data_IF_925535807975
#
_entry.id   IF_925535807975
#
_cell.length_a   1.000
_cell.length_b   1.000
_cell.length_c   1.000
_cell.angle_alpha   90.00
_cell.angle_beta   90.00
_cell.angle_gamma   90.00
#
_symmetry.space_group_name_H-M   'P 1'
#
loop_
_entity.id
_entity.type
_entity.pdbx_description
1 polymer ?
#
# COMPACT_ATOMS: atom_id res chain seq x y z
N UNK A 1 7.33 -13.70 0.36
CA UNK A 1 6.24 -13.28 0.79
C UNK A 1 5.30 -12.23 0.85
N UNK A 2 3.91 -12.68 1.24
CA UNK A 2 2.95 -12.14 0.53
C UNK A 2 2.06 -11.40 2.21
N UNK A 3 1.94 -10.13 1.92
CA UNK A 3 1.37 -9.24 3.04
C UNK A 3 0.15 -8.64 2.45
N UNK A 4 -1.01 -8.94 3.04
CA UNK A 4 -2.02 -7.98 3.22
C UNK A 4 -2.42 -6.57 4.09
N UNK A 5 -2.31 -5.83 3.12
CA UNK A 5 -2.81 -4.68 3.82
C UNK A 5 -4.17 -3.88 3.20
N UNK A 6 -4.78 -3.35 4.13
CA UNK A 6 -6.29 -2.48 3.41
C UNK A 6 -5.75 -1.85 2.32
N UNK A 7 -7.24 -1.72 1.51
CA UNK A 7 -7.30 -1.28 0.54
C UNK A 7 -6.76 0.41 1.13
N UNK A 8 -6.32 1.49 -0.46
CA UNK A 8 -5.75 2.50 0.25
C UNK A 8 -7.37 3.55 0.74
N UNK A 9 -7.31 4.59 2.05
CA UNK A 9 -8.37 5.38 2.01
C UNK A 9 -8.53 6.05 0.63
N UNK A 10 -10.21 6.22 0.65
CA UNK A 10 -10.52 7.32 -0.91
C UNK A 10 -9.57 8.57 -0.74
N UNK A 11 -9.98 9.07 0.34
CA UNK A 11 -8.84 10.31 0.64
C UNK A 11 -7.28 10.37 -0.08
N UNK A 12 -6.69 9.05 0.10
CA UNK A 12 -5.58 9.29 -0.67
C UNK A 12 -5.51 9.40 -2.30
N UNK A 13 -6.32 8.92 -3.04
CA UNK A 13 -6.30 8.86 -4.46
C UNK A 13 -6.48 10.48 -4.70
N UNK A 14 -5.79 10.52 -5.48
CA UNK A 14 -5.11 12.18 -6.30
C UNK A 14 -6.52 13.07 -6.78
N UNK A 15 -7.35 12.41 -7.01
CA UNK A 15 -8.67 13.39 -7.09
C UNK A 15 -9.20 13.85 -6.29
N UNK A 16 -9.67 13.04 -5.26
CA UNK A 16 -10.21 13.39 -3.76
C UNK A 16 -9.25 14.22 -2.89
N UNK A 17 -7.64 13.99 -2.90
CA UNK A 17 -6.75 14.78 -2.06
C UNK A 17 -6.66 16.02 -2.24
N UNK A 18 -7.27 16.86 -3.82
CA UNK A 18 -7.14 17.93 -4.34
C UNK A 18 -8.17 18.60 -2.97
N UNK A 19 -9.51 17.51 -2.82
CA UNK A 19 -10.64 18.78 -2.32
C UNK A 19 -10.42 18.33 -0.69
N UNK A 20 -9.42 17.76 -0.05
CA UNK A 20 -9.40 17.69 1.03
C UNK A 20 -8.62 18.38 2.06
N UNK A 21 -8.67 19.12 2.83
CA UNK A 21 -7.97 19.75 3.87
C UNK A 21 -6.80 18.99 4.38
N UNK A 22 -5.63 19.98 3.97
CA UNK A 22 -4.64 19.15 4.32
C UNK A 22 -4.02 18.44 5.93
N UNK A 23 -4.55 18.91 6.99
CA UNK A 23 -4.66 18.94 8.35
C UNK A 23 -5.60 17.17 7.83
N UNK A 24 -6.85 17.31 7.82
CA UNK A 24 -7.27 15.87 7.47
C UNK A 24 -6.45 15.07 6.65
N UNK A 25 -6.18 15.01 5.56
CA UNK A 25 -4.92 14.47 4.47
C UNK A 25 -4.19 13.89 5.15
N UNK A 26 -3.18 14.47 6.46
CA UNK A 26 -1.84 14.30 6.97
C UNK A 26 -2.31 13.21 8.08
N UNK A 27 -3.29 13.42 9.13
CA UNK A 27 -4.05 12.19 9.36
C UNK A 27 -4.52 10.78 8.92
N UNK A 28 -4.56 11.02 7.90
CA UNK A 28 -5.39 10.07 6.92
C UNK A 28 -4.69 8.95 6.95
N UNK A 29 -3.66 10.37 6.13
CA UNK A 29 -1.65 9.05 5.52
C UNK A 29 -1.31 8.62 6.85
N UNK A 30 -1.19 9.21 7.85
CA UNK A 30 -0.78 8.87 9.19
C UNK A 30 -1.39 7.49 10.15
N UNK A 31 -2.62 7.72 9.69
CA UNK A 31 -3.52 6.15 10.17
C UNK A 31 -2.84 5.08 9.36
N UNK A 32 -3.23 5.46 7.99
CA UNK A 32 -2.57 4.36 7.11
C UNK A 32 -1.73 3.61 7.48
N UNK A 33 -0.80 4.50 7.18
CA UNK A 33 1.13 4.02 7.88
C UNK A 33 1.19 3.09 8.79
N UNK A 34 0.31 3.60 9.75
CA UNK A 34 0.41 2.81 11.57
C UNK A 34 -0.41 1.40 10.98
N UNK A 35 -1.51 1.83 10.76
CA UNK A 35 -2.58 0.33 10.67
C UNK A 35 -1.30 -0.11 9.84
N UNK A 36 -1.34 -0.34 8.47
CA UNK A 36 -0.03 -0.99 7.49
C UNK A 36 1.08 -1.50 8.22
N UNK A 37 1.94 -0.79 9.31
CA UNK A 37 2.71 -1.33 9.77
C UNK A 37 2.25 -2.77 10.89
N UNK A 38 1.06 -1.83 11.05
CA UNK A 38 0.76 -3.41 12.27
C UNK A 38 0.22 -4.47 11.60
N UNK A 39 -0.64 -4.26 10.57
CA UNK A 39 -0.57 -5.70 9.87
C UNK A 39 0.43 -6.30 9.59
N UNK A 40 1.35 -5.65 8.72
CA UNK A 40 2.31 -6.20 7.97
C UNK A 40 3.59 -7.42 9.49
N UNK A 41 3.37 -6.69 10.20
CA UNK A 41 4.76 -6.76 11.71
C UNK A 41 3.39 -8.35 11.84
N UNK A 42 2.65 -8.89 11.72
CA UNK A 42 1.64 -9.71 12.12
C UNK A 42 1.64 -10.95 10.85
N UNK A 43 2.20 -10.12 9.87
CA UNK A 43 2.36 -11.65 8.50
C UNK A 43 3.68 -11.80 8.12
N UNK A 44 4.29 -10.69 8.47
CA UNK A 44 6.03 -10.89 8.62
C UNK A 44 6.62 -12.56 8.92
N UNK A 45 7.31 -12.97 7.83
CA UNK A 45 8.10 -14.01 7.84
C UNK A 45 9.05 -14.16 8.07
N UNK A 46 10.35 -13.89 8.88
CA UNK A 46 12.03 -13.38 8.99
C UNK A 46 12.20 -12.31 8.30
N UNK A 47 13.24 -11.63 7.57
CA UNK A 47 13.74 -10.56 7.74
C UNK A 47 14.51 -10.68 6.16
N UNK A 48 14.12 -9.38 5.88
CA UNK A 48 14.96 -9.60 4.39
C UNK A 48 16.45 -9.27 4.71
N UNK A 49 17.47 -10.45 3.97
CA UNK A 49 18.95 -10.91 4.33
C UNK A 49 19.71 -10.14 3.08
N UNK A 50 19.35 -9.73 2.18
CA UNK A 50 20.03 -9.22 0.78
C UNK A 50 20.30 -7.76 1.56
N UNK A 51 20.97 -7.14 0.62
CA UNK A 51 21.31 -5.59 0.35
C UNK A 51 20.70 -5.43 -1.29
N UNK A 52 20.79 -4.07 -1.51
CA UNK A 52 20.18 -3.54 -2.63
C UNK A 52 18.56 -3.49 -2.64
N UNK A 53 18.21 -3.33 -3.68
CA UNK A 53 17.00 -3.47 -4.32
C UNK A 53 15.68 -4.68 -3.98
N UNK A 54 14.97 -4.13 -3.52
CA UNK A 54 13.43 -5.12 -2.79
C UNK A 54 12.69 -5.16 -4.27
N UNK A 55 11.87 -6.43 -5.02
CA UNK A 55 11.07 -6.41 -5.66
C UNK A 55 9.77 -6.37 -5.11
N UNK A 56 8.73 -5.33 -5.55
CA UNK A 56 7.70 -5.87 -4.92
C UNK A 56 6.71 -6.37 -6.12
N UNK A 57 5.63 -7.07 -5.88
CA UNK A 57 4.14 -6.66 -6.79
C UNK A 57 3.04 -6.35 -5.51
N UNK A 58 2.33 -5.16 -6.69
CA UNK A 58 1.35 -5.00 -5.78
C UNK A 58 0.20 -5.23 -6.62
N UNK A 59 -0.78 -5.80 -6.18
CA UNK A 59 -2.17 -6.41 -6.31
C UNK A 59 -3.33 -5.87 -5.99
N UNK A 60 -4.28 -4.99 -6.28
CA UNK A 60 -5.10 -4.09 -5.65
C UNK A 60 -6.61 -5.33 -6.01
N UNK A 61 -7.07 -5.71 -5.20
CA UNK A 61 -8.25 -5.79 -5.17
C UNK A 61 -8.98 -4.83 -5.13
N UNK A 62 -9.87 -4.48 -6.45
CA UNK A 62 -10.89 -3.07 -6.19
C UNK A 62 -12.10 -3.50 -5.45
N UNK A 63 -12.68 -2.29 -5.15
CA UNK A 63 -14.05 -2.46 -4.09
C UNK A 63 -15.33 -2.48 -5.01
N UNK A 64 -15.01 -2.34 -6.74
CA UNK A 64 -16.29 -2.09 -7.38
C UNK A 64 -15.06 -1.91 -9.08
N UNK A 65 -15.86 -1.82 -9.60
CA UNK A 65 -15.64 -2.30 -11.26
C UNK A 65 -15.27 -0.62 -11.75
N UNK A 66 -15.31 0.41 -11.37
CA UNK A 66 -14.86 2.02 -11.47
C UNK A 66 -13.21 1.63 -12.31
N UNK A 67 -12.95 2.38 -13.29
CA UNK A 67 -11.77 2.61 -13.88
C UNK A 67 -10.84 3.39 -12.56
N UNK A 68 -9.77 2.94 -12.23
CA UNK A 68 -8.77 3.67 -11.62
C UNK A 68 -7.45 3.50 -12.29
N UNK A 69 -7.01 4.53 -12.42
CA UNK A 69 -5.31 4.27 -12.98
C UNK A 69 -4.33 3.72 -11.92
N UNK A 70 -2.94 3.10 -12.71
CA UNK A 70 -2.25 2.43 -11.87
C UNK A 70 -1.24 3.60 -11.10
N UNK A 71 -1.04 4.98 -11.75
CA UNK A 71 -0.19 5.74 -11.24
C UNK A 71 -1.30 5.77 -9.97
N UNK A 72 -2.85 6.57 -9.84
CA UNK A 72 -3.16 6.78 -8.93
C UNK A 72 -3.52 5.97 -8.11
N UNK A 73 -3.32 4.46 -8.03
CA UNK A 73 -3.63 3.55 -6.95
C UNK A 73 -2.12 3.71 -6.21
N UNK A 74 -1.08 3.66 -7.05
CA UNK A 74 -0.09 3.76 -6.03
C UNK A 74 0.65 5.12 -5.29
N UNK A 75 -0.27 6.07 -6.08
CA UNK A 75 0.07 7.43 -4.75
C UNK A 75 -0.87 6.97 -4.10
N UNK A 76 -2.11 6.54 -4.03
CA UNK A 76 -3.23 6.32 -2.94
C UNK A 76 -2.27 5.51 -1.65
N UNK A 77 -1.29 4.42 -2.18
CA UNK A 77 -0.68 3.04 -1.44
C UNK A 77 0.26 3.94 -0.42
N UNK A 78 1.07 4.85 -0.97
CA UNK A 78 2.23 5.57 -0.94
C UNK A 78 2.49 5.16 0.61
N UNK A 79 1.36 6.05 1.42
CA UNK A 79 1.95 5.51 2.94
C UNK A 79 1.72 3.96 3.59
N UNK A 80 0.70 3.06 2.93
CA UNK A 80 1.00 1.95 3.27
C UNK A 80 2.05 1.43 3.20
N UNK A 81 2.71 1.56 1.78
CA UNK A 81 4.39 1.03 1.83
C UNK A 81 4.93 1.51 2.64
N UNK A 82 5.11 2.73 2.98
CA UNK A 82 5.99 3.54 4.48
C UNK A 82 6.02 2.59 5.10
N UNK A 83 4.65 2.27 5.45
CA UNK A 83 3.99 1.24 6.89
C UNK A 83 4.32 -0.41 6.94
N UNK A 84 4.89 -0.44 5.64
CA UNK A 84 5.31 -1.85 5.13
C UNK A 84 6.98 -1.94 5.16
N UNK A 85 7.46 -0.65 4.85
CA UNK A 85 8.93 -0.55 4.84
C UNK A 85 9.23 -0.35 6.49
N UNK A 86 8.45 0.12 7.54
CA UNK A 86 8.81 0.32 8.69
C UNK A 86 8.91 -1.00 9.37
N UNK A 87 7.96 -1.87 8.70
CA UNK A 87 7.37 -3.20 9.21
C UNK A 87 8.94 -4.26 8.84
N UNK A 88 9.23 -4.34 8.02
CA UNK A 88 10.19 -5.14 7.21
C UNK A 88 11.31 -4.56 8.02
N UNK A 89 11.91 -3.04 8.35
CA UNK A 89 12.87 -2.55 8.68
C UNK A 89 13.58 -2.28 8.36
N UNK A 90 13.42 -1.55 6.81
CA UNK A 90 14.22 -1.23 5.25
C UNK A 90 13.97 0.27 5.23
N UNK A 91 14.82 1.01 3.91
CA UNK A 91 14.14 1.89 4.01
C UNK A 91 13.44 1.80 2.30
N UNK A 92 12.06 2.39 2.38
CA UNK A 92 11.20 2.25 1.34
C UNK A 92 12.06 2.74 -0.41
N UNK A 93 12.71 3.58 0.29
CA UNK A 93 14.00 3.58 -1.54
C UNK A 93 14.46 2.12 -2.35
N UNK A 94 14.19 1.27 -1.33
CA UNK A 94 15.04 0.46 -2.07
C UNK A 94 13.70 -1.11 -2.68
N UNK A 95 12.46 -0.59 -2.55
CA UNK A 95 11.34 -1.13 -3.25
C UNK A 95 11.39 -0.66 -5.01
N UNK A 96 12.09 -1.77 -5.38
CA UNK A 96 12.55 -1.52 -7.10
C UNK A 96 12.67 -2.63 -7.63
N UNK A 97 12.27 -3.19 -8.29
CA UNK A 97 10.64 -2.57 -9.29
C UNK A 97 9.86 -3.12 -8.78
N UNK A 98 8.88 -2.50 -9.13
CA UNK A 98 7.54 -2.35 -8.36
C UNK A 98 6.65 -2.89 -10.22
N UNK A 99 5.76 -4.42 -9.56
CA UNK A 99 4.51 -4.31 -10.47
C UNK A 99 3.27 -4.08 -9.78
N UNK A 100 2.49 -3.48 -10.47
CA UNK A 100 1.06 -3.52 -10.50
C UNK A 100 0.07 -4.01 -10.94
N UNK A 101 -1.01 -4.73 -10.30
CA UNK A 101 -1.90 -4.90 -10.84
C UNK A 101 -3.22 -5.10 -10.33
N UNK A 102 -4.30 -5.80 -10.72
CA UNK A 102 -5.30 -5.53 -10.04
C UNK A 102 -6.24 -6.36 -10.79
N UNK A 103 -7.24 -7.03 -9.49
CA UNK A 103 -8.39 -7.86 -9.71
C UNK A 103 -9.41 -7.40 -9.29
N UNK A 104 -10.94 -7.44 -9.85
CA UNK A 104 -12.34 -6.94 -9.39
C UNK A 104 -12.97 -7.77 -8.26
N UNK A 105 -13.25 -7.20 -6.89
CA UNK A 105 -13.59 -7.81 -6.20
C UNK A 105 -14.71 -7.18 -5.44
N UNK A 106 -14.75 -7.02 -4.15
CA UNK A 106 -16.48 -6.10 -3.76
C UNK A 106 -15.74 -5.38 -2.75
N UNK A 107 -16.69 -4.50 -1.93
CA UNK A 107 -16.39 -3.72 -0.51
C UNK A 107 -16.32 -4.57 0.86
N UNK A 108 -16.63 -5.93 0.51
CA UNK A 108 -16.14 -6.89 1.45
C UNK A 108 -14.61 -7.14 1.52
N UNK A 109 -14.22 -7.65 0.16
CA UNK A 109 -12.94 -8.05 -0.07
C UNK A 109 -11.71 -7.26 -0.46
N UNK A 110 -12.41 -6.08 -0.52
CA UNK A 110 -11.48 -4.73 -1.23
C UNK A 110 -10.20 -5.02 0.03
N UNK A 111 -9.19 -4.89 -1.06
CA UNK A 111 -7.73 -4.39 -0.28
C UNK A 111 -6.34 -4.49 -0.78
N UNK A 112 -4.97 -4.42 -0.60
CA UNK A 112 -3.64 -4.63 -1.24
C UNK A 112 -2.80 -5.85 -0.60
N UNK A 113 -2.65 -6.40 -1.81
CA UNK A 113 -2.04 -7.39 -1.65
C UNK A 113 -0.23 -6.92 -2.00
N UNK A 114 0.97 -7.07 -1.21
CA UNK A 114 1.79 -7.21 -1.67
C UNK A 114 2.92 -8.05 -1.28
N UNK A 115 3.17 -8.54 -2.59
CA UNK A 115 4.35 -9.68 -2.24
C UNK A 115 5.72 -8.82 -2.51
N UNK A 116 6.69 -9.59 -1.58
CA UNK A 116 7.75 -9.49 -1.78
C UNK A 116 8.94 -10.21 -2.17
N UNK A 117 9.18 -10.19 -3.29
CA UNK A 117 9.82 -10.50 -4.25
C UNK A 117 11.27 -11.21 -3.65
#
# INVERSE_FOLDING_TARGET
>A
MKIELDFPPAELFPNKAKGTHWGKLYQVRSDYRENSTFLAKHQIKGKIEHDGDIALKLTFVMPDKRNRDADNCLAACKAGLDGLADALNVNDKRFWPMTIDRVIGDKKTKKLIVEVL
#
